data_IF_855898232792
#
_entry.id   IF_855898232792
#
_cell.length_a   1.000
_cell.length_b   1.000
_cell.length_c   1.000
_cell.angle_alpha   90.00
_cell.angle_beta   90.00
_cell.angle_gamma   90.00
#
_symmetry.space_group_name_H-M   'P 1'
#
loop_
_entity.id
_entity.type
_entity.pdbx_description
1 polymer ?
#
# COMPACT_ATOMS: atom_id res chain seq x y z
N UNK A 1 54.29 14.91 10.56
CA UNK A 1 53.16 15.02 11.53
C UNK A 1 52.24 15.64 10.38
N UNK A 2 51.70 15.10 10.03
CA UNK A 2 50.50 16.12 8.72
C UNK A 2 49.13 15.52 9.32
N UNK A 3 48.51 16.11 10.60
CA UNK A 3 46.74 16.33 10.64
C UNK A 3 46.29 16.26 9.83
N UNK A 4 45.87 15.32 8.56
CA UNK A 4 44.50 15.35 8.06
C UNK A 4 43.17 16.09 8.71
N UNK A 5 43.12 17.24 8.50
CA UNK A 5 41.87 17.79 9.27
C UNK A 5 40.77 17.46 8.41
N UNK A 6 40.56 15.98 9.48
CA UNK A 6 38.89 15.36 8.82
C UNK A 6 37.77 16.15 9.03
N UNK A 7 37.51 17.18 8.17
CA UNK A 7 36.61 17.96 7.40
C UNK A 7 34.70 16.68 7.22
N UNK A 8 34.13 16.58 7.72
CA UNK A 8 33.19 15.72 7.77
C UNK A 8 32.15 16.59 7.05
N UNK A 9 32.43 16.49 5.51
CA UNK A 9 31.86 17.07 4.77
C UNK A 9 29.76 16.37 5.01
N UNK A 10 29.05 16.81 5.77
CA UNK A 10 27.52 16.64 5.78
C UNK A 10 27.04 16.74 4.55
N UNK A 11 26.83 15.71 3.55
CA UNK A 11 26.61 15.56 2.50
C UNK A 11 25.03 15.77 2.61
N UNK A 12 24.39 17.05 2.05
CA UNK A 12 22.86 16.75 2.66
C UNK A 12 22.40 16.48 0.63
N UNK A 13 21.70 15.54 0.65
CA UNK A 13 20.92 14.99 -0.63
C UNK A 13 19.99 15.69 -0.98
N UNK A 14 20.22 15.97 -2.26
CA UNK A 14 18.84 17.12 -2.90
C UNK A 14 18.16 15.81 -3.51
N UNK A 15 16.82 16.37 -2.72
CA UNK A 15 15.53 15.11 -3.77
C UNK A 15 14.28 15.94 -4.33
N UNK A 16 14.16 15.74 -4.78
CA UNK A 16 13.00 16.41 -5.49
C UNK A 16 12.02 16.36 -5.08
N UNK A 17 11.14 17.21 -4.41
CA UNK A 17 10.39 17.64 -3.57
C UNK A 17 8.89 17.10 -3.99
N UNK A 18 8.44 17.74 -5.66
CA UNK A 18 7.43 17.26 -5.65
C UNK A 18 7.19 16.36 -6.15
N UNK A 19 8.12 14.90 -6.60
CA UNK A 19 8.39 13.47 -6.52
C UNK A 19 7.96 12.77 -5.42
N UNK A 20 8.84 13.36 -3.77
CA UNK A 20 8.67 13.05 -2.80
C UNK A 20 7.42 13.24 -2.73
N UNK A 21 6.94 14.30 -2.87
CA UNK A 21 5.35 14.79 -1.84
C UNK A 21 4.21 13.49 -2.80
N UNK A 22 4.18 13.60 -4.06
CA UNK A 22 3.65 12.77 -4.78
C UNK A 22 3.50 11.44 -3.99
N UNK A 23 4.81 10.86 -3.95
CA UNK A 23 4.89 9.51 -3.55
C UNK A 23 4.05 9.14 -2.36
N UNK A 24 4.63 10.29 -1.09
CA UNK A 24 3.89 10.31 0.04
C UNK A 24 2.66 10.37 0.22
N UNK A 25 2.14 11.13 -0.61
CA UNK A 25 0.69 11.06 -0.47
C UNK A 25 0.12 9.64 -1.35
N UNK A 26 0.36 9.36 -2.04
CA UNK A 26 -0.36 7.91 -2.61
C UNK A 26 0.19 7.09 -1.51
N UNK A 27 1.43 6.50 -1.23
CA UNK A 27 1.63 5.47 -0.40
C UNK A 27 1.14 5.91 1.03
N UNK A 28 0.68 6.97 1.38
CA UNK A 28 -0.55 7.03 2.80
C UNK A 28 -1.92 6.93 2.25
N UNK A 29 -2.34 7.38 1.46
CA UNK A 29 -3.60 7.19 0.48
C UNK A 29 -3.74 5.02 0.45
N UNK A 30 -2.85 4.47 -0.28
CA UNK A 30 -2.64 3.19 -0.41
C UNK A 30 -2.60 2.14 0.96
N UNK A 31 -1.92 2.99 1.55
CA UNK A 31 -1.76 2.36 3.24
C UNK A 31 -2.74 2.17 4.00
N UNK A 32 -3.27 3.89 4.60
CA UNK A 32 -4.78 3.62 5.23
C UNK A 32 -5.36 3.10 4.49
N UNK A 33 -5.81 3.11 3.13
CA UNK A 33 -6.88 2.46 3.13
C UNK A 33 -7.17 1.14 2.90
N UNK A 34 -6.14 0.06 2.43
CA UNK A 34 -5.35 -1.17 2.36
C UNK A 34 -5.55 -1.49 3.99
N UNK A 35 -4.95 -0.78 4.71
CA UNK A 35 -5.14 -1.68 6.10
C UNK A 35 -6.53 -1.46 6.65
N UNK A 36 -7.50 -0.07 6.13
CA UNK A 36 -9.07 -0.23 6.77
C UNK A 36 -9.69 -1.32 6.03
N UNK A 37 -9.62 -1.69 4.43
CA UNK A 37 -10.59 -2.46 4.41
C UNK A 37 -10.06 -3.91 4.52
N UNK A 38 -8.57 -4.30 4.70
CA UNK A 38 -8.54 -5.58 5.28
C UNK A 38 -8.77 -5.97 6.73
N UNK A 39 -8.60 -4.59 7.56
CA UNK A 39 -8.55 -4.60 8.79
C UNK A 39 -11.10 -4.93 8.88
N UNK A 40 -11.29 -4.42 8.39
CA UNK A 40 -12.78 -4.99 8.46
C UNK A 40 -13.25 -6.22 7.94
N UNK A 41 -12.14 -7.13 7.09
CA UNK A 41 -12.61 -8.27 6.60
C UNK A 41 -12.07 -9.14 7.48
N UNK A 42 -11.07 -8.89 8.01
CA UNK A 42 -10.78 -9.82 9.08
C UNK A 42 -12.09 -9.31 9.91
N UNK A 43 -12.58 -8.61 10.82
CA UNK A 43 -14.04 -8.39 11.46
C UNK A 43 -15.20 -9.08 11.25
N UNK A 44 -15.28 -9.03 9.83
CA UNK A 44 -16.25 -9.66 9.01
C UNK A 44 -16.42 -11.49 9.20
N UNK A 45 -15.16 -11.79 9.44
CA UNK A 45 -14.55 -13.28 9.37
C UNK A 45 -14.65 -13.80 10.72
N UNK A 46 -14.68 -12.69 11.51
CA UNK A 46 -15.00 -13.22 13.40
C UNK A 46 -16.33 -13.25 13.32
N UNK A 47 -17.02 -12.71 12.54
CA UNK A 47 -18.88 -12.89 13.10
C UNK A 47 -19.38 -13.93 11.98
N UNK A 48 -18.79 -14.07 10.52
CA UNK A 48 -19.07 -15.30 10.34
C UNK A 48 -18.67 -16.60 11.15
N UNK A 49 -17.70 -17.07 11.91
CA UNK A 49 -16.97 -17.84 12.16
C UNK A 49 -16.20 -18.75 11.18
N UNK A 50 -15.81 -18.18 10.35
CA UNK A 50 -15.56 -18.83 9.39
C UNK A 50 -13.77 -18.77 9.23
N UNK A 51 -13.03 -19.31 8.78
CA UNK A 51 -11.81 -19.63 8.64
C UNK A 51 -11.15 -18.44 8.00
N UNK A 52 -10.41 -17.26 8.23
CA UNK A 52 -9.59 -16.44 7.49
C UNK A 52 -8.29 -16.76 6.37
N UNK A 53 -8.84 -15.74 5.44
CA UNK A 53 -7.80 -15.89 4.37
C UNK A 53 -6.58 -15.60 4.91
N UNK A 54 -5.35 -16.14 4.02
CA UNK A 54 -4.39 -15.71 4.94
C UNK A 54 -3.90 -13.89 3.92
N UNK A 55 -4.04 -13.82 3.37
CA UNK A 55 -4.30 -12.67 2.74
C UNK A 55 -4.10 -11.25 3.48
N UNK A 56 -5.50 -11.57 4.45
CA UNK A 56 -6.17 -10.08 5.25
C UNK A 56 -5.36 -10.34 6.19
N UNK A 57 -4.67 -11.21 7.28
CA UNK A 57 -3.35 -10.73 8.17
C UNK A 57 -2.67 -9.82 7.61
N UNK A 58 -2.39 -10.81 6.53
CA UNK A 58 -0.87 -10.01 5.68
C UNK A 58 -1.22 -8.88 5.52
N UNK A 59 -2.09 -8.63 4.70
CA UNK A 59 -2.31 -7.27 4.16
C UNK A 59 -2.35 -5.67 5.49
N UNK A 60 -3.01 -6.30 6.28
CA UNK A 60 -3.16 -5.28 7.66
C UNK A 60 -1.90 -5.02 8.11
N UNK A 61 -0.83 -6.76 8.22
CA UNK A 61 0.54 -6.14 8.77
C UNK A 61 1.27 -5.74 7.17
N UNK A 62 1.29 -5.43 6.58
CA UNK A 62 1.86 -4.89 4.93
C UNK A 62 1.31 -3.37 5.21
N UNK A 63 0.63 -3.36 5.24
CA UNK A 63 -0.27 -1.75 5.22
C UNK A 63 0.01 -1.30 6.49
N UNK A 64 0.31 -1.84 7.43
CA UNK A 64 0.76 -1.12 8.95
C UNK A 64 1.84 -1.03 8.31
N UNK A 65 3.40 -1.24 7.99
CA UNK A 65 4.91 -1.63 8.03
C UNK A 65 4.53 -0.04 7.17
N UNK A 66 3.54 -0.26 5.74
CA UNK A 66 3.53 0.94 4.72
C UNK A 66 3.21 2.27 5.21
N UNK A 67 2.55 2.30 6.82
CA UNK A 67 1.90 3.58 7.04
C UNK A 67 2.89 4.12 8.04
N UNK A 68 3.86 3.26 8.64
CA UNK A 68 4.95 3.28 9.96
C UNK A 68 5.83 3.75 8.71
N UNK A 69 6.22 3.12 7.65
CA UNK A 69 7.26 3.87 7.05
C UNK A 69 7.05 5.38 6.02
N UNK A 70 5.87 5.62 6.30
CA UNK A 70 5.28 7.54 5.34
C UNK A 70 5.97 7.88 6.42
N UNK A 71 5.06 7.62 8.18
CA UNK A 71 5.59 8.27 9.01
C UNK A 71 7.20 8.37 9.38
N UNK A 72 8.04 7.64 9.34
CA UNK A 72 8.73 7.66 9.62
C UNK A 72 10.29 8.27 8.55
N UNK A 73 9.49 8.38 7.39
CA UNK A 73 9.96 9.46 6.03
C UNK A 73 9.55 10.82 6.17
N UNK A 74 8.55 10.94 6.90
CA UNK A 74 7.86 12.35 7.04
C UNK A 74 8.91 13.06 8.75
N UNK A 75 9.29 11.75 9.52
CA UNK A 75 10.40 12.60 10.70
C UNK A 75 11.71 12.41 10.02
N UNK A 76 11.95 11.99 8.73
CA UNK A 76 13.15 12.19 8.41
C UNK A 76 13.38 13.76 7.75
N UNK A 77 12.21 13.89 6.77
CA UNK A 77 12.23 14.96 6.23
C UNK A 77 12.42 16.14 7.29
N UNK A 78 11.65 16.05 8.06
CA UNK A 78 11.55 17.18 9.25
C UNK A 78 12.52 17.56 9.80
N UNK A 79 13.71 16.47 9.81
CA UNK A 79 15.14 16.59 10.47
C UNK A 79 16.29 16.93 9.15
N UNK A 80 15.83 16.79 7.84
CA UNK A 80 16.79 17.11 6.69
C UNK A 80 17.96 15.67 6.18
N UNK A 81 16.97 15.02 7.31
CA UNK A 81 18.42 13.75 7.36
C UNK A 81 18.02 12.50 6.15
N UNK A 82 17.25 12.99 5.28
CA UNK A 82 16.27 11.72 4.02
C UNK A 82 17.63 11.51 3.21
N UNK A 83 18.19 10.39 4.06
CA UNK A 83 19.40 9.09 3.50
C UNK A 83 18.74 8.18 2.59
N UNK A 84 19.42 7.96 1.44
CA UNK A 84 18.96 7.52 0.54
C UNK A 84 18.72 5.91 0.79
N UNK A 85 19.98 5.58 1.30
CA UNK A 85 20.21 4.11 1.30
C UNK A 85 19.38 3.57 2.79
N UNK A 86 18.65 4.04 3.56
CA UNK A 86 17.49 3.29 4.44
C UNK A 86 15.89 3.49 3.18
N UNK A 87 16.39 4.91 2.59
CA UNK A 87 14.92 4.34 1.84
C UNK A 87 15.03 3.44 0.65
N UNK A 88 16.20 3.02 0.28
CA UNK A 88 16.30 1.76 -0.71
C UNK A 88 15.82 0.78 -0.38
N UNK A 89 16.51 0.39 1.20
CA UNK A 89 16.02 -0.83 1.76
C UNK A 89 14.95 -0.93 2.06
N UNK A 90 13.89 0.24 2.30
CA UNK A 90 12.85 0.25 2.90
C UNK A 90 11.73 -0.16 1.95
N UNK A 91 11.70 0.86 0.50
CA UNK A 91 10.88 0.60 -0.12
C UNK A 91 11.71 -0.80 -1.33
N UNK A 92 12.71 -1.92 -1.22
CA UNK A 92 12.69 -2.73 -1.48
C UNK A 92 12.26 -3.76 -1.10
N UNK A 93 12.40 -3.91 0.73
CA UNK A 93 11.24 -4.58 1.37
C UNK A 93 9.60 -4.39 1.25
N UNK A 94 9.31 -3.14 1.16
CA UNK A 94 7.83 -2.69 1.36
C UNK A 94 7.96 -3.31 -0.08
N UNK A 95 7.90 -3.48 -1.28
CA UNK A 95 8.08 -3.61 -2.96
C UNK A 95 7.66 -5.07 -2.88
N UNK A 96 8.90 -5.99 -2.16
CA UNK A 96 8.51 -7.37 -2.18
C UNK A 96 6.71 -7.84 -1.39
N UNK A 97 7.06 -6.54 -0.15
CA UNK A 97 5.64 -7.29 0.74
C UNK A 97 4.24 -6.97 0.11
N UNK A 98 4.32 -5.96 -0.77
CA UNK A 98 3.07 -4.97 -1.28
C UNK A 98 2.42 -6.26 -2.87
N UNK A 99 4.04 -6.71 -3.58
CA UNK A 99 3.97 -7.41 -4.62
C UNK A 99 3.36 -8.67 -4.10
N UNK A 100 3.50 -9.35 -2.97
CA UNK A 100 2.76 -10.48 -2.32
C UNK A 100 1.58 -10.31 -2.25
N UNK A 101 1.17 -9.46 -1.37
CA UNK A 101 -0.06 -8.88 -1.33
C UNK A 101 -0.89 -8.62 -2.37
N UNK A 102 -0.58 -8.12 -3.56
CA UNK A 102 -1.01 -7.89 -4.82
C UNK A 102 -1.50 -9.33 -5.25
N UNK A 103 -0.65 -10.65 -5.32
CA UNK A 103 -1.19 -11.62 -6.23
C UNK A 103 -1.89 -12.24 -5.28
N UNK A 104 -1.61 -12.40 -3.79
CA UNK A 104 -2.59 -12.67 -2.83
C UNK A 104 -4.07 -12.55 -2.83
N UNK A 105 -4.40 -11.18 -3.37
CA UNK A 105 -5.71 -10.83 -3.45
C UNK A 105 -5.71 -10.95 -5.14
N UNK A 106 -5.06 -10.85 -5.82
CA UNK A 106 -5.29 -10.90 -7.10
C UNK A 106 -6.28 -12.60 -7.62
N UNK A 107 -5.51 -13.27 -6.66
CA UNK A 107 -6.36 -14.90 -6.46
C UNK A 107 -7.44 -15.14 -6.69
N UNK A 108 -7.67 -14.56 -5.41
CA UNK A 108 -8.99 -14.20 -4.56
C UNK A 108 -9.98 -13.63 -5.16
N UNK A 109 -9.58 -12.14 -5.92
CA UNK A 109 -10.55 -11.64 -7.05
C UNK A 109 -10.86 -12.30 -8.26
N UNK A 110 -9.59 -12.80 -8.98
CA UNK A 110 -10.05 -13.39 -10.58
C UNK A 110 -9.23 -14.64 -10.59
N UNK A 111 -9.20 -15.89 -9.33
CA UNK A 111 -9.02 -17.05 -9.28
C UNK A 111 -10.08 -17.75 -9.99
N UNK A 112 -9.87 -19.44 -10.28
CA UNK A 112 -10.65 -20.20 -11.00
C UNK A 112 -11.82 -20.64 -10.09
N UNK A 113 -11.94 -20.96 -8.70
CA UNK A 113 -12.64 -21.03 -8.15
C UNK A 113 -13.67 -20.23 -7.27
N UNK A 114 -14.51 -19.98 -7.08
CA UNK A 114 -15.15 -19.34 -6.06
C UNK A 114 -14.72 -17.73 -6.23
N UNK A 115 -14.39 -17.18 -7.04
CA UNK A 115 -13.81 -15.89 -7.21
C UNK A 115 -14.78 -14.51 -6.79
N UNK A 116 -14.12 -13.93 -5.93
CA UNK A 116 -15.00 -12.59 -5.27
C UNK A 116 -15.81 -11.87 -6.57
N UNK A 117 -14.79 -11.84 -8.00
CA UNK A 117 -15.74 -11.13 -9.33
C UNK A 117 -16.57 -11.65 -9.74
N UNK A 118 -16.94 -13.16 -9.79
CA UNK A 118 -17.83 -13.43 -10.31
C UNK A 118 -19.21 -13.73 -9.61
N UNK A 119 -18.91 -13.38 -8.02
CA UNK A 119 -19.66 -13.40 -7.10
C UNK A 119 -20.18 -11.80 -7.45
N UNK A 120 -19.82 -10.94 -7.53
CA UNK A 120 -19.99 -9.69 -7.59
C UNK A 120 -21.29 -9.66 -8.55
N UNK A 121 -20.72 -10.18 -10.39
CA UNK A 121 -21.21 -10.00 -11.17
C UNK A 121 -22.73 -10.78 -10.57
N UNK A 122 -22.53 -12.04 -10.07
CA UNK A 122 -23.84 -12.97 -9.82
C UNK A 122 -25.24 -12.38 -9.10
N UNK A 123 -24.86 -11.62 -8.12
CA UNK A 123 -25.08 -11.28 -6.68
C UNK A 123 -25.68 -10.03 -6.53
N UNK A 124 -24.42 -9.23 -6.96
CA UNK A 124 -24.93 -7.57 -7.50
C UNK A 124 -25.32 -7.19 -8.48
N UNK A 125 -24.62 -7.44 -9.50
CA UNK A 125 -24.85 -6.49 -11.36
C UNK A 125 -26.29 -7.27 -11.36
N UNK A 126 -26.54 -8.34 -11.67
CA UNK A 126 -27.49 -9.03 -11.98
C UNK A 126 -28.67 -9.98 -10.94
N UNK A 127 -28.64 -8.90 -9.83
CA UNK A 127 -29.86 -9.18 -9.01
C UNK A 127 -29.79 -8.11 -7.86
N UNK A 128 -29.98 -6.38 -8.71
CA UNK A 128 -30.45 -5.41 -8.38
C UNK A 128 -31.63 -5.56 -7.34
N UNK A 129 -31.33 -5.05 -5.94
CA UNK A 129 -32.52 -4.82 -4.50
C UNK A 129 -32.54 -3.32 -4.56
N UNK A 130 -34.05 -3.24 -4.30
CA UNK A 130 -34.40 -2.35 -4.24
C UNK A 130 -35.72 -1.63 -2.97
N UNK A 131 -35.34 -0.25 -2.16
CA UNK A 131 -36.72 0.11 -1.62
C UNK A 131 -36.07 -0.46 0.21
N UNK A 132 -36.76 0.18 1.07
CA UNK A 132 -36.24 -0.39 2.69
C UNK A 132 -36.51 -1.29 3.27
N UNK A 133 -35.71 -2.17 2.89
CA UNK A 133 -36.20 -3.72 3.05
C UNK A 133 -34.45 -4.13 3.13
N UNK A 134 -34.82 -5.03 4.09
CA UNK A 134 -33.49 -5.95 4.63
C UNK A 134 -32.71 -6.54 3.39
N UNK A 135 -33.53 -7.27 2.67
CA UNK A 135 -32.71 -7.62 1.12
C UNK A 135 -32.10 -6.33 0.77
N UNK A 136 -32.77 -4.92 0.61
CA UNK A 136 -31.75 -4.08 -0.19
C UNK A 136 -30.85 -3.69 1.04
N UNK A 137 -30.64 -3.77 2.24
CA UNK A 137 -29.47 -3.81 2.68
C UNK A 137 -28.59 -4.97 2.77
N UNK A 138 -28.60 -6.00 2.74
CA UNK A 138 -28.19 -7.00 2.20
C UNK A 138 -26.86 -6.70 0.91
N UNK A 139 -28.06 -6.55 -0.01
CA UNK A 139 -27.52 -5.83 -1.41
C UNK A 139 -26.66 -4.81 -1.27
N UNK A 140 -26.65 -3.51 -0.37
CA UNK A 140 -25.98 -2.77 -0.43
C UNK A 140 -24.85 -3.27 0.52
N UNK A 141 -24.98 -4.39 1.14
CA UNK A 141 -23.57 -4.33 2.10
C UNK A 141 -22.93 -5.40 1.22
N UNK A 142 -23.35 -6.13 0.22
CA UNK A 142 -23.10 -7.01 -1.30
C UNK A 142 -21.75 -6.00 -2.18
N UNK A 143 -22.30 -4.82 -2.52
CA UNK A 143 -22.13 -4.25 -3.31
C UNK A 143 -20.70 -3.08 -2.60
N UNK A 144 -20.41 -2.78 -1.66
CA UNK A 144 -19.76 -2.16 -0.71
C UNK A 144 -18.48 -3.04 -0.51
N UNK A 145 -19.15 -4.45 -0.42
CA UNK A 145 -17.76 -5.55 -0.23
C UNK A 145 -16.91 -5.79 -1.16
N UNK A 146 -17.81 -5.69 -2.82
CA UNK A 146 -17.38 -5.92 -3.97
C UNK A 146 -16.26 -4.63 -4.30
N UNK A 147 -17.02 -3.28 -3.94
CA UNK A 147 -16.16 -2.09 -4.25
C UNK A 147 -14.40 -2.34 -3.60
N UNK A 148 -15.15 -2.30 -2.01
CA UNK A 148 -14.04 -2.61 -1.05
C UNK A 148 -12.41 -3.53 -2.00
N UNK A 149 -12.89 -4.43 -2.72
CA UNK A 149 -11.77 -5.76 -3.08
C UNK A 149 -11.33 -5.29 -3.85
N UNK A 150 -12.00 -4.60 -5.04
CA UNK A 150 -11.65 -3.91 -6.59
C UNK A 150 -10.77 -2.62 -5.88
N UNK A 151 -11.03 -1.54 -5.12
CA UNK A 151 -10.41 -0.44 -4.62
C UNK A 151 -8.98 -1.11 -3.82
N UNK A 152 -9.27 -1.71 -2.77
CA UNK A 152 -7.97 -2.90 -2.52
C UNK A 152 -7.00 -3.11 -3.26
N UNK A 153 -7.29 -3.93 -4.54
CA UNK A 153 -6.74 -4.27 -5.79
C UNK A 153 -5.77 -2.94 -6.30
N UNK A 154 -6.89 -2.65 -6.83
CA UNK A 154 -6.21 -1.18 -7.27
C UNK A 154 -5.04 -0.43 -6.58
N UNK A 155 -5.39 -0.10 -5.79
CA UNK A 155 -3.95 0.76 -4.50
C UNK A 155 -3.05 -0.06 -4.30
N UNK A 156 -3.11 -1.45 -3.80
CA UNK A 156 -2.07 -2.52 -3.89
C UNK A 156 -1.42 -2.31 -5.57
N UNK A 157 -1.47 -2.27 -6.56
CA UNK A 157 -1.17 -2.58 -7.88
C UNK A 157 -0.66 -1.09 -7.81
N UNK A 158 -1.10 0.58 -7.37
CA UNK A 158 -0.63 1.65 -7.50
C UNK A 158 0.23 1.32 -6.63
N UNK A 159 0.70 1.22 -5.35
CA UNK A 159 1.69 1.10 -4.72
C UNK A 159 3.00 0.42 -4.55
N UNK A 160 2.43 -1.16 -5.84
CA UNK A 160 3.89 -1.52 -5.61
C UNK A 160 4.66 -0.84 -7.08
N UNK A 161 3.60 -0.85 -7.46
CA UNK A 161 4.69 0.67 -9.14
C UNK A 161 5.28 1.54 -8.21
N UNK A 162 4.60 2.13 -7.31
CA UNK A 162 5.57 3.98 -6.81
C UNK A 162 6.69 3.38 -5.93
N UNK A 163 6.56 2.29 -5.34
CA UNK A 163 7.99 1.52 -4.86
C UNK A 163 8.78 1.27 -5.33
N UNK A 164 8.87 0.70 -6.44
CA UNK A 164 9.88 0.74 -7.98
C UNK A 164 10.29 2.17 -8.24
N UNK A 165 9.15 2.97 -8.47
CA UNK A 165 9.59 4.42 -8.86
C UNK A 165 10.20 5.13 -7.89
N UNK A 166 10.14 5.14 -6.28
CA UNK A 166 11.08 5.50 -5.37
C UNK A 166 12.54 4.63 -5.33
N UNK A 167 12.53 3.32 -5.72
CA UNK A 167 13.67 2.75 -5.99
C UNK A 167 14.28 3.55 -6.85
N UNK A 168 13.89 4.16 -8.00
CA UNK A 168 14.89 4.52 -9.10
C UNK A 168 15.38 5.68 -8.79
N UNK A 169 14.08 6.94 -8.07
CA UNK A 169 14.61 8.12 -7.66
C UNK A 169 15.73 7.92 -6.61
N UNK A 170 15.64 7.34 -5.64
CA UNK A 170 16.53 6.99 -4.11
C UNK A 170 17.97 6.79 -5.28
N UNK A 171 18.01 5.83 -6.23
CA UNK A 171 19.14 5.61 -6.64
C UNK A 171 19.63 7.06 -7.63
N UNK A 172 19.07 7.83 -8.00
CA UNK A 172 19.43 8.62 -8.71
C UNK A 172 20.25 9.94 -8.09
N UNK A 173 19.42 10.22 -6.95
CA UNK A 173 19.56 10.66 -5.55
C UNK A 173 20.95 10.32 -4.99
N UNK A 174 21.41 9.04 -4.85
CA UNK A 174 22.73 9.12 -4.11
C UNK A 174 23.95 8.93 -5.48
N UNK A 175 23.38 8.63 -6.48
CA UNK A 175 24.39 8.96 -7.86
C UNK A 175 24.66 10.54 -8.09
N UNK A 176 23.77 11.22 -7.28
CA UNK A 176 24.04 12.92 -7.36
C UNK A 176 23.18 13.44 -8.86
N UNK A 177 22.09 12.74 -9.70
CA UNK A 177 22.01 13.04 -10.21
C UNK A 177 21.34 14.79 -10.24
N UNK A 178 20.61 14.95 -9.30
CA UNK A 178 20.13 16.48 -9.02
C UNK A 178 20.85 17.38 -8.05
N UNK A 179 22.25 17.24 -8.44
CA UNK A 179 23.38 18.15 -7.80
C UNK A 179 24.02 19.39 -9.04
N UNK A 180 23.07 19.29 -10.38
CA UNK A 180 23.42 20.33 -11.18
C UNK A 180 22.45 21.37 -10.78
#
# INVERSE_FOLDING_TARGET
>A
MTSSSGYTIIQRFRWPEIRLHVWLLVNLASSATCLGIFSWFLFVQTQLSVSTPWVFPYMVATAGLGLLFVFFMLFLIQRGLLLPDIIILGCFVLFVLWLTGLIGTAIELYGTEANVNSNCQNYVVNMPSKGPSINTLAWLTQITICNCWKTAFAFELVSTIFYIWMLIISFQVRRGFFLK
#
